data_IF_512185475354
#
_entry.id   IF_512185475354
#
_cell.length_a   1.000
_cell.length_b   1.000
_cell.length_c   1.000
_cell.angle_alpha   90.00
_cell.angle_beta   90.00
_cell.angle_gamma   90.00
#
_symmetry.space_group_name_H-M   'P 1'
#
loop_
_entity.id
_entity.type
_entity.pdbx_description
1 polymer ?
#
# COMPACT_ATOMS: atom_id res chain seq x y z
N UNK A 1 -13.33 -75.79 3.11
CA UNK A 1 -13.48 -74.64 4.32
C UNK A 1 -13.59 -73.29 3.23
N UNK A 2 -13.97 -72.02 4.18
CA UNK A 2 -14.79 -70.75 4.06
C UNK A 2 -13.49 -70.33 3.24
N UNK A 3 -14.06 -68.82 2.54
CA UNK A 3 -15.14 -68.29 2.04
C UNK A 3 -15.18 -67.32 1.02
N UNK A 4 -16.43 -66.79 0.20
CA UNK A 4 -16.68 -65.75 -0.67
C UNK A 4 -15.77 -65.07 -1.27
N UNK A 5 -15.98 -64.83 -2.59
CA UNK A 5 -16.91 -63.57 -3.18
C UNK A 5 -16.81 -62.06 -3.00
N UNK A 6 -16.44 -60.99 -4.10
CA UNK A 6 -17.45 -60.89 -5.45
C UNK A 6 -18.77 -60.28 -5.39
N UNK A 7 -19.78 -59.24 -6.23
CA UNK A 7 -18.87 -58.63 -7.57
C UNK A 7 -19.15 -57.12 -6.79
N UNK A 8 -19.29 -55.98 -7.64
CA UNK A 8 -20.18 -55.30 -8.78
C UNK A 8 -19.70 -53.97 -8.73
N UNK A 9 -19.73 -52.50 -10.00
CA UNK A 9 -19.78 -53.04 -11.18
C UNK A 9 -20.73 -52.44 -12.31
N UNK A 10 -20.80 -51.98 -13.36
CA UNK A 10 -21.38 -51.65 -14.12
C UNK A 10 -22.14 -50.39 -14.49
N UNK A 11 -22.08 -49.26 -15.95
CA UNK A 11 -22.20 -48.01 -16.41
C UNK A 11 -23.59 -48.13 -17.06
N UNK A 12 -24.69 -47.18 -17.17
CA UNK A 12 -25.51 -46.79 -18.18
C UNK A 12 -26.35 -45.43 -18.40
N UNK A 13 -26.60 -45.15 -19.47
CA UNK A 13 -27.53 -44.33 -19.88
C UNK A 13 -28.46 -42.74 -19.60
N UNK A 14 -27.82 -41.99 -20.82
CA UNK A 14 -28.77 -40.64 -20.57
C UNK A 14 -30.01 -40.80 -21.44
N UNK A 15 -31.16 -40.56 -20.88
CA UNK A 15 -32.38 -40.18 -21.35
C UNK A 15 -33.30 -38.51 -20.91
N UNK A 16 -34.04 -38.52 -22.05
CA UNK A 16 -34.38 -37.08 -22.11
C UNK A 16 -35.59 -37.19 -21.70
N UNK A 17 -35.94 -36.13 -21.14
CA UNK A 17 -37.69 -36.04 -20.79
C UNK A 17 -37.82 -34.46 -20.14
N UNK A 18 -38.90 -34.02 -21.11
CA UNK A 18 -39.36 -32.55 -20.52
C UNK A 18 -40.22 -32.88 -19.77
N UNK A 19 -40.51 -32.21 -18.78
CA UNK A 19 -42.04 -31.80 -17.85
C UNK A 19 -41.92 -30.81 -16.92
N UNK A 20 -42.42 -29.56 -17.77
CA UNK A 20 -42.63 -27.84 -17.36
C UNK A 20 -43.45 -28.88 -16.02
N UNK A 21 -43.59 -27.89 -14.75
CA UNK A 21 -44.59 -27.38 -13.96
C UNK A 21 -44.37 -27.14 -12.39
N UNK A 22 -44.81 -25.43 -12.47
CA UNK A 22 -45.37 -24.92 -11.26
C UNK A 22 -44.15 -24.72 -10.11
N UNK A 23 -43.64 -24.01 -9.94
CA UNK A 23 -42.87 -22.74 -9.15
C UNK A 23 -43.13 -23.84 -7.61
N UNK A 24 -42.03 -24.36 -6.78
CA UNK A 24 -42.38 -23.75 -5.34
C UNK A 24 -40.91 -23.34 -4.75
N UNK A 25 -40.78 -21.91 -4.24
CA UNK A 25 -39.42 -20.58 -4.03
C UNK A 25 -39.74 -21.47 -2.39
N UNK A 26 -38.65 -22.59 -2.14
CA UNK A 26 -38.64 -23.07 -0.59
C UNK A 26 -37.58 -21.85 0.11
N UNK A 27 -38.16 -20.66 0.56
CA UNK A 27 -37.58 -19.63 0.93
C UNK A 27 -36.91 -20.17 2.84
N UNK A 28 -35.87 -20.66 2.63
CA UNK A 28 -34.85 -21.06 3.89
C UNK A 28 -34.32 -19.49 4.31
N UNK A 29 -35.43 -19.10 5.13
CA UNK A 29 -35.12 -17.84 5.88
C UNK A 29 -34.45 -18.13 7.12
N UNK A 30 -32.70 -18.09 6.70
CA UNK A 30 -31.57 -18.24 7.60
C UNK A 30 -31.93 -16.46 8.78
N UNK A 31 -32.48 -16.78 9.40
CA UNK A 31 -32.67 -15.30 10.45
C UNK A 31 -31.03 -14.71 10.90
N UNK A 32 -31.33 -13.72 9.92
CA UNK A 32 -29.88 -13.05 10.12
C UNK A 32 -30.35 -12.18 11.14
N UNK A 33 -29.70 -11.70 12.67
CA UNK A 33 -29.87 -9.84 12.97
C UNK A 33 -29.79 -9.56 12.66
N UNK A 34 -30.72 -8.26 13.26
CA UNK A 34 -30.78 -7.27 12.50
C UNK A 34 -29.70 -6.19 12.33
N UNK A 35 -29.26 -6.28 10.56
CA UNK A 35 -27.57 -5.50 10.43
C UNK A 35 -27.48 -4.22 10.80
N UNK A 36 -27.01 -3.71 11.99
CA UNK A 36 -26.42 -2.75 12.31
C UNK A 36 -25.69 -2.18 10.93
N UNK A 37 -26.13 -0.72 10.92
CA UNK A 37 -25.27 0.14 9.84
C UNK A 37 -24.04 0.25 10.35
N UNK A 38 -23.39 -0.63 9.64
CA UNK A 38 -21.31 -0.02 9.99
C UNK A 38 -21.48 1.38 9.37
N UNK A 39 -21.37 2.42 10.48
CA UNK A 39 -21.13 3.65 9.55
C UNK A 39 -19.28 3.58 9.88
N UNK A 40 -18.86 3.49 8.42
CA UNK A 40 -17.42 4.27 8.28
C UNK A 40 -16.69 4.68 9.41
N UNK A 41 -16.54 4.34 10.87
CA UNK A 41 -15.69 5.10 11.71
C UNK A 41 -14.33 4.70 11.62
N UNK A 42 -13.18 5.54 11.66
CA UNK A 42 -11.81 5.19 11.59
C UNK A 42 -11.62 4.14 12.66
N UNK A 43 -11.46 3.09 12.37
CA UNK A 43 -10.81 1.74 13.16
C UNK A 43 -9.49 2.02 13.58
N UNK A 44 -9.27 2.92 15.16
CA UNK A 44 -8.13 2.97 16.15
C UNK A 44 -7.76 2.03 16.89
N UNK A 45 -6.86 1.53 17.07
CA UNK A 45 -6.22 0.59 17.71
C UNK A 45 -6.60 0.30 18.83
N UNK A 46 -7.06 -0.72 19.68
CA UNK A 46 -7.11 -1.14 20.75
C UNK A 46 -6.23 -1.10 21.94
N UNK A 47 -6.48 -0.51 23.70
CA UNK A 47 -5.14 -1.42 24.17
C UNK A 47 -5.11 -3.00 24.18
N UNK A 48 -5.66 -3.94 23.81
CA UNK A 48 -5.67 -5.53 23.77
C UNK A 48 -5.12 -5.77 22.77
N UNK A 49 -5.17 -5.25 21.14
CA UNK A 49 -4.67 -5.58 20.26
C UNK A 49 -3.30 -4.88 20.26
N UNK A 50 -2.82 -3.35 21.08
CA UNK A 50 -1.91 -2.89 21.28
C UNK A 50 -1.16 -4.09 21.63
N UNK A 51 -1.20 -5.44 23.03
CA UNK A 51 -1.06 -5.57 24.03
C UNK A 51 -0.86 -6.91 23.11
N UNK A 52 -1.47 -7.63 22.41
CA UNK A 52 -1.25 -9.01 21.51
C UNK A 52 0.07 -8.83 20.77
N UNK A 53 0.45 -7.29 20.16
CA UNK A 53 1.24 -6.71 19.28
C UNK A 53 2.57 -6.58 20.05
N UNK A 54 3.02 -6.53 21.32
CA UNK A 54 3.69 -5.80 22.26
C UNK A 54 3.92 -7.85 22.35
N UNK A 55 3.36 -8.40 22.53
CA UNK A 55 3.37 -9.94 23.18
C UNK A 55 4.29 -10.73 22.27
N UNK A 56 3.62 -10.55 20.84
CA UNK A 56 4.61 -10.84 19.71
C UNK A 56 5.63 -10.20 19.30
N UNK A 57 5.88 -8.54 19.48
CA UNK A 57 7.10 -8.38 19.03
C UNK A 57 6.90 -7.46 17.88
N UNK A 58 5.88 -6.91 17.16
CA UNK A 58 5.44 -6.26 16.29
C UNK A 58 6.21 -4.88 16.70
N UNK A 59 5.47 -4.62 17.97
CA UNK A 59 5.47 -3.06 18.40
C UNK A 59 5.91 -3.12 19.95
N UNK A 60 7.28 -1.79 19.85
CA UNK A 60 8.02 -2.02 21.13
C UNK A 60 7.35 -1.83 22.28
N UNK A 61 7.57 -2.46 23.70
CA UNK A 61 6.94 -2.29 24.83
C UNK A 61 6.45 -0.91 25.25
N UNK A 62 6.81 0.22 25.03
CA UNK A 62 6.98 1.67 25.43
C UNK A 62 6.28 2.26 24.87
N UNK A 63 5.56 1.98 23.11
CA UNK A 63 4.73 2.11 22.76
C UNK A 63 3.34 2.55 23.31
N UNK A 64 2.60 3.43 23.21
CA UNK A 64 1.27 3.78 24.07
C UNK A 64 -0.38 3.62 22.87
N UNK A 65 -0.98 3.93 23.11
CA UNK A 65 -2.45 3.97 22.02
C UNK A 65 -2.23 4.83 21.61
N UNK A 66 -2.24 6.03 21.89
CA UNK A 66 -2.37 7.50 21.71
C UNK A 66 -0.88 7.87 21.02
N UNK A 67 0.30 7.17 21.00
CA UNK A 67 1.60 7.40 19.87
C UNK A 67 1.21 6.60 18.52
N UNK A 68 0.07 5.46 18.65
CA UNK A 68 0.76 4.63 17.55
C UNK A 68 -0.84 4.77 16.78
N UNK A 69 -2.09 5.80 17.41
CA UNK A 69 -3.06 6.36 16.53
C UNK A 69 -2.52 7.73 16.66
N UNK A 70 -1.56 8.56 17.07
CA UNK A 70 -1.15 10.31 16.75
C UNK A 70 -1.88 10.82 14.97
N UNK A 71 -1.48 9.94 14.27
CA UNK A 71 -1.68 10.28 12.83
C UNK A 71 -3.00 10.58 12.50
N UNK A 72 -3.89 9.80 13.40
CA UNK A 72 -5.06 9.18 12.41
C UNK A 72 -5.96 10.83 12.62
N UNK A 73 -5.51 11.27 13.66
CA UNK A 73 -6.74 12.71 14.46
C UNK A 73 -6.96 13.79 13.52
N UNK A 74 -6.77 14.03 12.46
CA UNK A 74 -7.68 14.39 11.40
C UNK A 74 -7.83 14.04 9.86
N UNK A 75 -9.08 14.42 9.22
CA UNK A 75 -9.46 13.73 7.92
C UNK A 75 -9.16 15.55 6.88
N UNK A 76 -8.89 16.30 7.50
CA UNK A 76 -9.59 18.18 6.90
C UNK A 76 -7.69 18.29 6.27
N UNK A 77 -6.69 17.18 5.98
CA UNK A 77 -5.58 17.69 5.33
C UNK A 77 -4.96 16.71 4.49
N UNK A 78 -5.82 16.33 3.73
CA UNK A 78 -5.52 15.19 2.99
C UNK A 78 -4.16 15.88 1.42
N UNK A 79 -3.72 15.03 1.12
CA UNK A 79 -2.81 15.74 -0.25
C UNK A 79 -3.60 15.48 -1.27
N UNK A 80 -3.33 16.40 -2.05
CA UNK A 80 -4.08 16.93 -3.80
C UNK A 80 -3.74 15.78 -4.89
N UNK A 81 -4.97 15.44 -5.65
CA UNK A 81 -4.65 14.57 -6.49
C UNK A 81 -4.04 15.61 -7.57
N UNK A 82 -3.47 15.35 -8.77
CA UNK A 82 -2.61 15.89 -9.56
C UNK A 82 -3.38 16.59 -10.67
N UNK A 83 -3.92 17.82 -11.10
CA UNK A 83 -4.58 18.57 -12.06
C UNK A 83 -4.16 19.08 -12.93
N UNK A 84 -4.25 19.68 -14.20
CA UNK A 84 -3.88 20.74 -14.76
C UNK A 84 -3.15 21.67 -14.57
N UNK A 85 -3.70 22.18 -13.70
CA UNK A 85 -3.50 23.26 -13.21
C UNK A 85 -2.50 23.64 -12.45
N UNK A 86 -1.95 22.18 -12.18
CA UNK A 86 -0.77 22.76 -11.40
C UNK A 86 0.72 22.56 -12.36
N UNK A 87 1.97 23.16 -11.93
CA UNK A 87 2.99 22.82 -13.24
C UNK A 87 3.59 21.30 -12.93
N UNK A 88 2.77 20.32 -13.48
CA UNK A 88 3.22 19.24 -14.21
C UNK A 88 4.66 18.65 -14.53
N UNK A 89 5.85 20.13 -14.87
CA UNK A 89 7.00 19.76 -15.01
C UNK A 89 7.45 19.64 -13.68
N UNK A 90 7.11 19.78 -12.71
CA UNK A 90 7.46 20.27 -11.36
C UNK A 90 7.24 18.57 -10.64
N UNK A 91 6.57 17.77 -11.25
CA UNK A 91 6.29 16.34 -10.84
C UNK A 91 7.25 15.45 -12.37
N UNK A 92 7.39 15.80 -13.25
CA UNK A 92 8.32 14.95 -14.25
C UNK A 92 6.75 13.90 -15.10
N UNK A 93 5.68 15.33 -15.52
CA UNK A 93 4.52 14.85 -15.94
C UNK A 93 4.26 16.02 -16.77
N UNK A 94 3.19 15.74 -17.71
CA UNK A 94 2.58 16.44 -18.86
C UNK A 94 1.27 15.78 -19.25
N UNK A 95 0.26 16.49 -19.75
CA UNK A 95 -1.35 16.53 -19.93
C UNK A 95 -0.73 16.15 -21.79
N UNK A 96 -1.55 14.77 -22.22
CA UNK A 96 -1.91 14.52 -23.55
C UNK A 96 -2.99 14.83 -24.81
N UNK A 97 -3.05 15.09 -25.74
CA UNK A 97 -3.78 15.65 -26.42
C UNK A 97 -5.52 14.56 -25.82
N UNK A 98 -5.28 13.99 -25.38
CA UNK A 98 -6.30 12.71 -24.63
C UNK A 98 -6.74 13.62 -23.26
N UNK A 99 -6.26 14.62 -22.50
CA UNK A 99 -6.27 15.38 -21.45
C UNK A 99 -5.51 14.29 -20.13
N UNK A 100 -5.28 13.30 -20.67
CA UNK A 100 -4.72 12.69 -19.62
C UNK A 100 -2.95 12.60 -19.26
N UNK A 101 -2.85 12.55 -17.87
CA UNK A 101 -1.60 12.52 -17.22
C UNK A 101 -0.54 11.89 -17.72
N UNK A 102 1.01 12.02 -18.11
CA UNK A 102 1.53 11.01 -18.79
C UNK A 102 3.13 11.39 -18.57
N UNK A 103 3.96 10.66 -18.37
CA UNK A 103 5.66 11.08 -18.47
C UNK A 103 5.91 11.59 -19.84
N UNK A 104 5.55 10.62 -20.87
CA UNK A 104 5.93 10.86 -22.23
C UNK A 104 4.74 10.58 -23.09
N UNK A 105 4.73 11.14 -24.23
CA UNK A 105 3.19 10.97 -25.51
C UNK A 105 3.95 10.27 -26.37
N UNK A 106 5.03 9.62 -26.23
CA UNK A 106 5.69 8.55 -26.93
C UNK A 106 5.87 7.46 -26.32
N UNK A 107 5.43 6.11 -26.27
CA UNK A 107 6.19 4.95 -25.96
C UNK A 107 6.73 3.94 -25.81
N UNK A 108 7.65 4.60 -27.04
CA UNK A 108 9.27 4.58 -27.30
C UNK A 108 10.69 5.36 -26.27
N UNK A 109 10.13 6.35 -25.80
CA UNK A 109 11.18 6.85 -24.99
C UNK A 109 12.29 5.73 -24.33
N UNK A 110 13.39 6.79 -23.58
CA UNK A 110 14.56 5.40 -23.10
C UNK A 110 13.87 4.76 -22.25
N UNK A 111 12.80 6.05 -21.27
CA UNK A 111 12.35 5.30 -19.76
C UNK A 111 11.23 4.17 -19.82
N UNK A 112 11.17 3.92 -21.22
CA UNK A 112 10.10 2.73 -21.07
C UNK A 112 11.22 1.27 -21.96
N UNK A 113 12.18 1.78 -21.90
CA UNK A 113 13.42 0.95 -22.02
C UNK A 113 14.07 0.37 -20.84
N UNK A 114 14.20 1.50 -19.69
CA UNK A 114 14.35 1.84 -18.38
C UNK A 114 13.44 0.85 -17.48
N UNK A 115 12.37 0.86 -17.68
CA UNK A 115 11.29 0.27 -16.77
C UNK A 115 9.88 0.39 -17.66
N UNK A 116 8.94 0.38 -16.60
CA UNK A 116 7.56 0.18 -17.27
C UNK A 116 6.40 1.70 -16.38
N UNK A 117 5.66 2.23 -16.71
CA UNK A 117 4.53 2.66 -16.07
C UNK A 117 3.62 1.75 -15.12
N UNK A 118 3.39 2.82 -14.41
CA UNK A 118 2.63 2.17 -13.00
C UNK A 118 1.25 1.83 -14.09
N UNK A 119 0.74 0.29 -13.05
CA UNK A 119 -0.06 -0.19 -14.10
C UNK A 119 -1.88 0.76 -14.43
N UNK A 120 -2.31 0.44 -15.03
CA UNK A 120 -3.25 1.45 -15.61
C UNK A 120 -3.09 2.82 -15.64
N UNK A 121 -1.92 3.49 -16.12
CA UNK A 121 -1.41 4.70 -16.28
C UNK A 121 -0.13 4.81 -17.35
N UNK A 122 -0.37 5.87 -17.97
CA UNK A 122 1.24 6.38 -18.99
C UNK A 122 2.58 6.83 -18.26
N UNK A 123 2.17 7.26 -16.91
CA UNK A 123 3.17 7.52 -15.86
C UNK A 123 3.93 6.45 -15.18
N UNK A 124 5.42 7.04 -15.59
CA UNK A 124 6.63 6.59 -15.53
C UNK A 124 7.16 6.60 -13.94
N UNK A 125 7.09 5.30 -13.38
CA UNK A 125 7.95 5.90 -11.83
C UNK A 125 9.15 6.78 -12.09
N UNK A 126 9.45 7.90 -10.32
CA UNK A 126 10.79 8.19 -10.79
C UNK A 126 11.16 7.82 -8.97
N UNK A 127 12.56 8.25 -9.09
CA UNK A 127 13.09 7.78 -7.98
C UNK A 127 12.66 9.21 -6.89
N UNK A 128 12.19 8.50 -5.63
CA UNK A 128 11.52 9.02 -4.21
C UNK A 128 10.10 8.88 -4.62
N UNK A 129 9.82 8.62 -5.41
CA UNK A 129 8.33 8.09 -5.37
C UNK A 129 7.28 7.39 -3.93
N UNK A 130 6.34 7.93 -3.67
CA UNK A 130 6.16 6.95 -2.10
C UNK A 130 5.52 6.40 -2.67
N UNK A 131 5.00 4.90 -2.46
CA UNK A 131 4.14 3.96 -2.71
C UNK A 131 3.37 3.91 -1.11
N UNK A 132 2.00 4.00 -1.12
CA UNK A 132 1.39 3.81 -0.01
C UNK A 132 -0.07 2.75 -0.36
N UNK A 133 0.08 1.94 0.14
CA UNK A 133 -1.61 1.16 1.09
C UNK A 133 -1.82 2.14 2.44
N UNK A 134 -3.45 1.88 2.46
CA UNK A 134 -4.57 1.58 3.64
C UNK A 134 -4.79 0.15 3.74
N UNK A 135 -4.68 -0.27 5.03
CA UNK A 135 -5.15 -1.79 5.17
C UNK A 135 -6.47 -1.36 5.77
N UNK A 136 -7.77 -1.82 5.75
CA UNK A 136 -8.65 -1.28 6.90
C UNK A 136 -9.07 -2.10 8.20
N UNK A 137 -8.08 -3.21 8.39
CA UNK A 137 -8.16 -3.87 9.40
C UNK A 137 -7.37 -4.54 9.96
N UNK A 138 -6.45 -4.62 11.16
CA UNK A 138 -5.24 -5.47 11.79
C UNK A 138 -4.62 -6.62 11.19
N UNK A 139 -3.56 -6.37 10.41
CA UNK A 139 -2.72 -6.89 9.82
C UNK A 139 -1.75 -6.31 8.67
N UNK A 140 -1.11 -5.24 9.48
CA UNK A 140 -0.40 -4.31 8.91
C UNK A 140 -0.36 -2.72 9.20
N UNK A 141 -0.41 -2.33 10.44
CA UNK A 141 -1.41 -1.51 11.25
C UNK A 141 -0.55 -0.37 10.74
N UNK A 142 -1.10 0.71 9.46
CA UNK A 142 -2.41 1.03 8.90
C UNK A 142 -2.53 1.07 7.44
N UNK A 143 -1.72 0.19 6.84
CA UNK A 143 -1.06 0.39 5.64
C UNK A 143 0.49 -0.54 5.21
N UNK A 144 1.04 -0.39 4.37
CA UNK A 144 2.33 -0.24 4.19
C UNK A 144 2.96 0.85 3.17
N UNK A 145 4.31 1.56 3.39
CA UNK A 145 4.67 1.71 2.75
C UNK A 145 6.21 1.81 2.06
N UNK A 146 6.38 1.86 0.59
CA UNK A 146 7.93 1.93 0.36
C UNK A 146 8.37 3.23 -0.74
N UNK A 147 9.43 3.25 -1.17
CA UNK A 147 10.04 4.20 -1.46
C UNK A 147 10.69 3.74 -3.01
N UNK A 148 10.49 4.63 -4.37
CA UNK A 148 10.86 4.14 -5.52
C UNK A 148 12.53 4.37 -5.25
N UNK A 149 13.37 3.62 -6.06
CA UNK A 149 15.04 3.66 -5.88
C UNK A 149 15.33 3.70 -7.57
N UNK A 150 14.59 3.83 -8.99
CA UNK A 150 15.03 3.46 -9.98
C UNK A 150 13.34 2.94 -10.39
N UNK A 151 13.41 3.18 -11.92
CA UNK A 151 12.21 2.55 -12.99
C UNK A 151 11.70 1.51 -12.70
N UNK A 152 12.47 0.11 -11.85
CA UNK A 152 12.13 -0.48 -11.92
C UNK A 152 11.98 -1.44 -10.50
N UNK A 153 12.35 -0.48 -9.59
CA UNK A 153 12.20 -1.21 -8.40
C UNK A 153 12.18 -0.05 -6.85
N UNK A 154 11.42 -0.49 -5.73
CA UNK A 154 11.43 0.25 -4.41
C UNK A 154 11.81 -0.51 -3.59
N UNK A 155 11.88 0.50 -2.19
CA UNK A 155 13.09 0.00 -1.16
C UNK A 155 11.75 -0.01 0.08
N UNK A 156 11.66 -1.24 1.08
CA UNK A 156 10.78 -1.17 2.37
C UNK A 156 11.17 -2.31 3.14
N UNK A 157 10.81 -2.53 4.02
CA UNK A 157 10.08 -4.04 5.23
C UNK A 157 9.08 -4.45 4.88
N UNK A 158 8.96 -5.85 4.52
CA UNK A 158 7.59 -6.41 4.26
C UNK A 158 6.93 -6.36 5.46
N UNK A 159 7.68 -6.46 6.27
CA UNK A 159 6.46 -6.70 7.26
C UNK A 159 7.45 -7.45 8.85
N UNK A 160 6.68 -7.93 10.16
CA UNK A 160 6.67 -8.50 11.35
C UNK A 160 7.99 -9.99 10.80
N UNK A 161 8.87 -10.06 11.31
CA UNK A 161 10.09 -10.71 11.09
C UNK A 161 10.61 -11.24 9.59
N UNK A 162 10.21 -10.09 8.87
CA UNK A 162 10.90 -9.98 7.65
C UNK A 162 12.11 -9.04 7.87
N UNK A 163 12.89 -9.02 7.00
CA UNK A 163 13.91 -7.54 6.62
C UNK A 163 13.93 -6.92 5.98
N UNK A 164 14.47 -5.60 5.88
CA UNK A 164 14.26 -4.49 4.46
C UNK A 164 14.76 -5.45 2.76
N UNK A 165 13.73 -5.11 1.68
CA UNK A 165 14.11 -5.44 0.73
C UNK A 165 14.41 -4.60 -0.11
N UNK A 166 15.08 -4.58 -1.84
CA UNK A 166 14.34 -3.97 -2.74
C UNK A 166 13.98 -5.40 -3.28
N UNK A 167 13.08 -4.77 -4.31
CA UNK A 167 11.99 -5.18 -5.54
C UNK A 167 11.20 -4.83 -6.08
N UNK A 168 11.34 -5.51 -7.35
CA UNK A 168 10.39 -4.35 -8.57
C UNK A 168 8.68 -4.04 -7.86
N UNK A 169 8.65 -3.30 -8.97
CA UNK A 169 7.19 -1.63 -8.39
C UNK A 169 6.02 -2.55 -9.13
N UNK A 170 6.54 -4.00 -10.46
CA UNK A 170 5.02 -4.82 -10.70
C UNK A 170 5.11 -5.74 -9.70
N UNK A 171 5.96 -6.31 -8.42
CA UNK A 171 5.76 -6.95 -7.57
C UNK A 171 4.50 -5.83 -6.38
N UNK A 172 5.13 -5.08 -6.17
CA UNK A 172 4.28 -4.06 -5.13
C UNK A 172 2.79 -3.90 -5.62
N UNK A 173 2.27 -3.60 -6.89
CA UNK A 173 1.15 -3.72 -7.53
C UNK A 173 0.39 -4.78 -7.57
N UNK A 174 1.16 -6.29 -7.66
CA UNK A 174 0.10 -7.27 -7.37
C UNK A 174 -0.30 -7.58 -6.22
N UNK A 175 0.28 -7.45 -5.25
CA UNK A 175 0.18 -7.61 -3.40
C UNK A 175 -0.90 -6.91 -2.81
N UNK A 176 -0.23 -5.30 -3.29
CA UNK A 176 -0.85 -3.69 -2.41
C UNK A 176 -1.97 -3.41 -3.39
N UNK A 177 -2.82 -3.83 -3.13
CA UNK A 177 -4.26 -3.19 -3.26
C UNK A 177 -4.57 -1.86 -2.90
N UNK A 178 -5.39 -1.01 -3.27
CA UNK A 178 -5.46 0.52 -2.89
C UNK A 178 -3.98 1.20 -2.77
N UNK A 179 -3.38 0.95 -3.59
CA UNK A 179 -1.75 1.68 -3.99
C UNK A 179 -2.19 3.62 -4.35
N UNK A 180 -2.01 4.42 -3.33
CA UNK A 180 -1.49 5.73 -4.04
C UNK A 180 -0.26 5.74 -4.05
N UNK A 181 -0.02 6.81 -5.41
CA UNK A 181 1.69 6.91 -5.97
C UNK A 181 1.46 8.65 -5.35
N UNK A 182 2.68 9.23 -4.26
CA UNK A 182 2.90 10.56 -4.36
C UNK A 182 3.63 10.93 -4.69
N UNK A 183 4.42 11.97 -5.57
CA UNK A 183 5.35 12.26 -6.09
C UNK A 183 5.44 14.05 -5.38
N UNK A 184 6.61 14.24 -5.15
CA UNK A 184 7.19 15.55 -4.88
C UNK A 184 7.64 16.57 -5.66
N UNK A 185 7.10 17.61 -5.79
CA UNK A 185 7.70 18.62 -6.59
C UNK A 185 8.81 19.17 -6.72
N UNK A 186 9.89 18.28 -6.43
CA UNK A 186 11.36 18.96 -6.18
C UNK A 186 12.30 17.72 -6.61
N UNK A 187 12.54 17.08 -7.61
CA UNK A 187 13.43 16.12 -8.33
C UNK A 187 14.36 15.80 -7.16
N UNK A 188 15.56 16.90 -7.16
CA UNK A 188 16.75 16.41 -6.11
C UNK A 188 16.64 15.84 -5.24
N UNK A 189 15.56 16.57 -4.12
CA UNK A 189 15.04 15.96 -3.15
C UNK A 189 14.31 14.69 -2.62
N UNK A 190 13.99 14.44 -4.26
CA UNK A 190 12.87 13.08 -4.41
C UNK A 190 14.38 11.52 -4.65
N UNK A 191 15.47 12.15 -5.29
CA UNK A 191 16.55 11.54 -6.06
C UNK A 191 17.36 11.16 -4.44
N UNK A 192 17.80 12.67 -4.21
CA UNK A 192 18.32 11.68 -2.48
C UNK A 192 17.76 10.93 -1.31
N UNK A 193 16.96 11.32 -1.59
CA UNK A 193 15.71 10.16 -0.54
C UNK A 193 15.80 8.86 -1.67
N UNK A 194 15.43 8.39 -2.24
CA UNK A 194 15.35 6.69 -3.28
C UNK A 194 16.70 6.77 -3.11
N UNK A 195 18.03 7.27 -3.19
CA UNK A 195 19.25 6.93 -2.73
C UNK A 195 19.96 6.24 -1.58
N UNK A 196 19.30 7.30 -0.59
CA UNK A 196 19.18 6.86 0.94
C UNK A 196 18.69 5.97 1.24
N UNK A 197 17.63 5.68 0.67
CA UNK A 197 16.36 4.05 0.69
C UNK A 197 17.18 3.16 0.56
N UNK A 198 17.99 3.10 -0.69
CA UNK A 198 18.86 2.20 -1.39
C UNK A 198 19.54 1.36 -0.56
N UNK A 199 20.23 2.63 0.02
CA UNK A 199 21.56 2.44 0.76
C UNK A 199 21.54 1.96 1.75
N UNK A 200 20.53 2.23 2.96
CA UNK A 200 20.13 1.55 3.61
C UNK A 200 19.45 0.23 3.49
N UNK A 201 19.37 -0.43 2.65
CA UNK A 201 18.84 -1.75 2.87
C UNK A 201 19.86 -2.78 2.61
N UNK A 202 20.64 -1.93 1.77
CA UNK A 202 21.92 -2.37 1.70
C UNK A 202 22.90 -2.35 2.70
N UNK A 203 22.60 -1.66 3.23
CA UNK A 203 23.45 -1.55 4.59
C UNK A 203 23.02 -2.16 6.20
N UNK A 204 21.84 -2.32 5.77
CA UNK A 204 21.17 -2.90 7.05
C UNK A 204 20.14 -4.19 6.68
N UNK A 205 21.09 -4.92 5.87
CA UNK A 205 20.11 -5.96 5.57
C UNK A 205 19.46 -7.50 6.78
N UNK A 206 19.77 -6.66 7.97
CA UNK A 206 19.77 -7.72 8.84
C UNK A 206 18.51 -7.08 9.98
N UNK A 207 18.29 -5.55 9.60
CA UNK A 207 17.27 -4.70 10.46
C UNK A 207 16.07 -5.44 10.73
N UNK A 208 15.79 -5.22 12.16
CA UNK A 208 14.37 -6.16 12.55
C UNK A 208 13.16 -5.67 12.27
N UNK A 209 11.94 -6.00 11.75
CA UNK A 209 10.76 -5.39 11.95
C UNK A 209 10.58 -5.15 13.43
N UNK A 210 10.08 -3.50 13.97
CA UNK A 210 9.27 -3.05 14.80
C UNK A 210 9.01 -1.74 14.74
N UNK A 211 7.56 -1.94 15.07
CA UNK A 211 7.43 -0.34 15.25
C UNK A 211 7.80 0.36 16.63
N UNK A 212 8.52 1.43 16.76
CA UNK A 212 9.39 1.83 17.76
C UNK A 212 9.44 3.43 17.81
N UNK A 213 8.87 4.13 18.57
CA UNK A 213 9.14 5.37 18.85
C UNK A 213 10.64 6.15 18.63
N UNK A 214 11.61 5.11 18.24
CA UNK A 214 13.01 5.43 18.32
C UNK A 214 12.48 5.71 16.37
N UNK A 215 12.06 6.95 16.19
CA UNK A 215 12.36 7.37 15.01
C UNK A 215 13.86 7.65 13.99
N UNK A 216 15.06 7.67 14.70
CA UNK A 216 16.21 8.22 14.01
C UNK A 216 16.58 6.65 14.43
N UNK A 217 16.97 5.97 15.23
CA UNK A 217 17.83 4.55 15.35
C UNK A 217 17.67 3.46 13.65
N UNK A 218 18.34 3.36 13.31
CA UNK A 218 18.63 1.99 12.00
C UNK A 218 18.24 0.67 12.30
N UNK A 219 18.03 0.30 13.89
CA UNK A 219 17.30 -1.08 13.93
C UNK A 219 16.71 -0.83 15.23
N UNK A 220 15.24 -1.48 15.69
CA UNK A 220 14.48 -1.21 14.36
C UNK A 220 13.54 -0.72 13.76
N UNK A 221 13.05 -0.90 12.77
CA UNK A 221 12.64 -0.41 11.77
C UNK A 221 11.12 -0.46 10.99
N UNK A 222 10.69 -0.36 10.89
CA UNK A 222 9.11 -0.37 9.83
C UNK A 222 9.36 -0.05 8.49
N UNK A 223 8.22 0.10 7.63
CA UNK A 223 7.98 0.23 6.50
C UNK A 223 7.86 2.16 6.27
N UNK A 224 6.89 2.27 6.94
CA UNK A 224 6.84 4.13 7.07
C UNK A 224 8.10 5.01 7.30
N UNK A 225 8.88 3.88 8.27
CA UNK A 225 10.01 4.68 8.96
C UNK A 225 11.41 4.84 7.54
N UNK A 226 11.73 3.89 6.88
CA UNK A 226 12.33 3.77 5.82
C UNK A 226 11.98 5.25 4.97
N UNK A 227 10.81 5.26 4.98
CA UNK A 227 10.53 6.35 4.01
C UNK A 227 10.76 7.83 4.69
N UNK A 228 10.29 7.50 5.88
CA UNK A 228 10.41 9.20 6.49
C UNK A 228 11.84 9.27 7.01
N UNK A 229 12.84 8.40 7.07
CA UNK A 229 13.98 8.59 7.67
C UNK A 229 15.04 9.16 5.96
N UNK A 230 14.52 8.51 4.87
CA UNK A 230 14.93 8.80 3.05
C UNK A 230 14.74 10.38 2.92
N UNK A 231 13.55 10.81 2.90
CA UNK A 231 13.26 12.41 3.13
C UNK A 231 13.79 12.81 4.12
N UNK A 232 13.56 12.99 5.50
CA UNK A 232 14.37 13.54 6.41
C UNK A 232 16.15 14.06 6.42
N UNK A 233 16.62 13.41 5.37
CA UNK A 233 18.04 13.58 5.32
C UNK A 233 17.54 14.61 3.94
N UNK A 234 16.83 14.80 3.57
CA UNK A 234 17.16 15.75 2.15
C UNK A 234 16.92 17.46 2.01
N UNK A 235 17.24 17.73 3.39
CA UNK A 235 16.73 18.95 4.28
C UNK A 235 15.19 19.38 4.42
N UNK A 236 14.58 18.58 5.22
CA UNK A 236 13.71 19.22 5.89
C UNK A 236 12.00 18.65 4.92
N UNK A 237 12.29 17.93 4.28
CA UNK A 237 11.22 17.44 3.44
C UNK A 237 10.03 16.84 4.18
N UNK A 238 9.79 16.22 4.66
CA UNK A 238 8.98 15.80 5.75
C UNK A 238 9.24 16.01 7.37
N UNK A 239 9.56 17.17 7.67
CA UNK A 239 9.56 17.81 9.04
C UNK A 239 10.82 16.69 9.88
N UNK A 240 11.89 17.69 10.70
CA UNK A 240 12.50 16.82 11.50
C UNK A 240 11.88 16.03 12.95
N UNK A 241 12.52 15.10 13.52
CA UNK A 241 11.61 14.66 14.72
C UNK A 241 12.55 13.64 15.27
N UNK A 242 12.07 13.38 16.65
CA UNK A 242 13.30 12.57 17.38
C UNK A 242 12.89 11.79 17.86
N UNK A 243 11.41 11.64 18.58
CA UNK A 243 10.64 10.43 19.15
C UNK A 243 9.10 10.50 18.83
N UNK A 244 8.92 9.78 17.72
CA UNK A 244 7.29 9.73 17.05
C UNK A 244 7.26 8.34 16.40
N UNK A 245 5.85 8.04 15.90
CA UNK A 245 5.96 7.01 14.84
C UNK A 245 5.08 7.66 13.70
N UNK A 246 6.01 7.09 12.72
CA UNK A 246 5.03 7.43 11.47
C UNK A 246 4.35 6.19 10.67
N UNK A 247 2.92 6.49 10.31
CA UNK A 247 2.69 5.27 9.55
C UNK A 247 2.26 5.54 8.54
N UNK A 248 2.28 4.33 7.72
CA UNK A 248 2.12 4.40 6.18
C UNK A 248 1.23 5.66 5.49
N UNK A 249 0.02 5.97 5.83
CA UNK A 249 -1.06 6.59 5.39
C UNK A 249 -0.79 8.10 5.96
N UNK A 250 0.39 8.72 7.13
CA UNK A 250 0.85 9.67 7.49
C UNK A 250 1.35 9.93 6.21
N UNK A 251 2.22 9.79 5.08
CA UNK A 251 2.37 10.26 3.78
C UNK A 251 0.95 10.66 3.38
N UNK A 252 -0.19 10.47 3.23
CA UNK A 252 -0.90 11.18 2.63
C UNK A 252 -1.81 12.52 3.36
N UNK A 253 -0.91 12.80 4.53
CA UNK A 253 -1.29 14.21 4.78
C UNK A 253 -0.17 15.39 4.85
N UNK A 254 -0.95 16.47 4.17
CA UNK A 254 -0.46 17.40 3.82
C UNK A 254 0.81 18.36 4.83
N UNK A 255 0.03 18.13 6.10
CA UNK A 255 1.03 18.70 7.13
C UNK A 255 2.43 17.94 7.45
N UNK A 256 2.33 16.80 7.14
CA UNK A 256 3.62 15.60 7.20
C UNK A 256 4.88 15.98 5.96
N UNK A 257 4.52 17.32 5.33
CA UNK A 257 5.50 18.11 4.03
C UNK A 257 6.00 19.58 4.38
N UNK A 258 7.40 19.80 4.37
CA UNK A 258 6.91 21.24 4.89
C UNK A 258 7.86 21.95 3.78
N UNK A 259 9.53 21.84 3.15
CA UNK A 259 9.82 22.26 1.83
C UNK A 259 9.25 22.29 0.56
N UNK A 260 8.16 20.64 0.41
CA UNK A 260 7.83 20.61 -0.94
C UNK A 260 6.30 20.63 -1.12
N UNK A 261 5.95 19.97 -2.10
CA UNK A 261 4.35 20.52 -2.12
C UNK A 261 4.07 18.61 -2.79
N UNK A 262 3.51 17.72 -2.01
CA UNK A 262 3.44 16.16 -2.89
C UNK A 262 2.16 16.51 -3.45
N UNK A 263 1.85 15.48 -4.41
CA UNK A 263 0.72 15.44 -5.09
C UNK A 263 0.67 13.69 -5.22
N UNK A 264 -0.77 13.23 -5.18
CA UNK A 264 -1.34 11.83 -5.28
C UNK A 264 -1.33 12.12 -6.77
N UNK A 265 -0.42 11.18 -7.83
CA UNK A 265 -0.13 11.05 -9.21
C UNK A 265 -0.81 10.11 -9.96
N UNK A 266 -0.65 8.87 -8.96
CA UNK A 266 -1.96 7.57 -9.45
C UNK A 266 -2.24 6.93 -8.12
N UNK A 267 -3.63 6.89 -7.84
CA UNK A 267 -4.98 5.77 -7.23
C UNK A 267 -5.20 4.99 -8.11
N UNK A 268 -4.39 3.85 -7.79
CA UNK A 268 -5.61 2.74 -8.04
C UNK A 268 -6.39 2.12 -7.29
N UNK A 269 -7.22 2.66 -7.39
CA UNK A 269 -8.77 1.34 -7.00
C UNK A 269 -8.67 0.47 -7.79
N UNK A 270 -8.61 -0.79 -7.35
CA UNK A 270 -8.99 -1.96 -8.22
C UNK A 270 -10.37 -2.38 -8.77
N UNK A 271 -10.25 -2.17 -10.44
CA UNK A 271 -11.07 -1.97 -11.58
C UNK A 271 -11.37 -3.24 -11.79
N UNK A 272 -12.01 -4.38 -11.51
CA UNK A 272 -12.86 -5.76 -11.73
C UNK A 272 -14.30 -5.56 -12.00
N UNK A 273 -14.18 -5.66 -13.10
CA UNK A 273 -15.53 -5.99 -13.84
C UNK A 273 -16.60 -4.54 -13.73
N UNK A 274 -15.58 -3.55 -13.97
CA UNK A 274 -16.14 -2.17 -13.89
C UNK A 274 -17.20 -1.75 -12.37
N UNK A 275 -16.90 -2.26 -11.35
CA UNK A 275 -16.68 -1.98 -10.43
C UNK A 275 -15.37 -1.09 -9.89
N UNK A 276 -15.32 -0.19 -8.98
CA UNK A 276 -14.05 0.70 -8.12
C UNK A 276 -14.50 -0.32 -6.85
N UNK A 277 -13.18 -0.46 -6.46
CA UNK A 277 -12.45 -1.13 -5.20
C UNK A 277 -11.59 -0.23 -4.66
#
# INVERSE_FOLDING_TARGET
>A
MNMRKTVFAIICYLLFSLSLFSNETTIFAVSTPPSQEVHAGEETITKEELTALKKQGVVSKDVTVQQLNQEHESQDDTIDVITADDDLNNYGLRQNKQDEMVSDEKPHTVRRLLGKPYPGTDIMPQKGDILVTSTGALNGLIGHAGIVINEKNYASIPGFRQHPIIDSIQSWFRYSANTKVIRINHQEKADLAGDWARDYVKDHPKARYSITMSIQSLDPTYCSKIVWQAYAKTGDAVGHATFTIKAPYGFLKKRNYKTVTPKVIVSEGRKIGGLNF
#
